data_IF_921132965148
#
_entry.id   IF_921132965148
#
_cell.length_a   1.000
_cell.length_b   1.000
_cell.length_c   1.000
_cell.angle_alpha   90.00
_cell.angle_beta   90.00
_cell.angle_gamma   90.00
#
_symmetry.space_group_name_H-M   'P 1'
#
loop_
_entity.id
_entity.type
_entity.pdbx_description
1 polymer ?
#
# COMPACT_ATOMS: atom_id res chain seq x y z
N UNK A 1 -6.33 -8.26 18.50
CA UNK A 1 -5.57 -8.72 19.45
C UNK A 1 -5.34 -6.96 19.76
N UNK A 2 -5.59 -6.33 21.35
CA UNK A 2 -4.75 -5.55 21.73
C UNK A 2 -3.33 -6.50 23.21
N UNK A 3 -2.48 -6.09 23.13
CA UNK A 3 -1.99 -6.06 24.24
C UNK A 3 -1.80 -4.93 24.93
N UNK A 4 -1.74 -4.58 26.05
CA UNK A 4 -1.85 -3.94 27.44
C UNK A 4 -0.68 -4.25 28.00
N UNK A 5 0.25 -3.53 28.28
CA UNK A 5 1.50 -2.65 29.21
C UNK A 5 0.78 -1.50 30.24
N UNK A 6 0.85 -2.64 31.66
CA UNK A 6 0.53 -1.37 33.03
C UNK A 6 1.78 -1.51 33.84
N UNK A 7 2.32 -0.04 33.98
CA UNK A 7 3.40 -0.25 34.93
C UNK A 7 3.05 0.00 36.36
N UNK A 8 4.14 -0.27 37.27
CA UNK A 8 3.73 -0.25 38.65
C UNK A 8 2.58 0.77 39.25
N UNK A 9 2.83 1.89 38.76
CA UNK A 9 2.48 3.30 38.84
C UNK A 9 1.06 3.84 38.08
N UNK A 10 0.64 2.20 37.22
CA UNK A 10 -0.49 2.44 37.20
C UNK A 10 -0.52 3.31 35.24
N UNK A 11 0.36 3.31 34.95
CA UNK A 11 0.49 3.61 33.44
C UNK A 11 0.23 2.54 32.49
N UNK A 12 -0.21 3.19 31.60
CA UNK A 12 -0.99 1.66 30.74
C UNK A 12 -0.88 2.48 29.13
N UNK A 13 -0.09 1.54 28.50
CA UNK A 13 0.24 1.68 26.79
C UNK A 13 -0.15 0.73 26.02
N UNK A 14 -0.74 0.89 25.11
CA UNK A 14 -1.77 -0.10 24.15
C UNK A 14 -1.53 -0.14 22.88
N UNK A 15 -0.67 -1.52 22.63
CA UNK A 15 -0.71 -1.87 21.40
C UNK A 15 -1.37 -3.07 20.18
N UNK A 16 -1.94 -2.81 19.54
CA UNK A 16 -2.68 -3.42 18.09
C UNK A 16 -1.57 -4.67 17.87
N UNK A 17 -2.46 -5.73 18.01
CA UNK A 17 -2.00 -7.05 17.37
C UNK A 17 -2.60 -7.44 16.18
N UNK A 18 -2.52 -7.71 14.70
CA UNK A 18 -3.07 -8.02 13.80
C UNK A 18 -2.40 -9.99 13.69
N UNK A 19 -3.73 -10.52 13.76
CA UNK A 19 -4.18 -12.08 13.60
C UNK A 19 -4.55 -12.34 12.20
N UNK A 20 -3.79 -12.46 11.01
CA UNK A 20 -3.83 -12.86 9.93
C UNK A 20 -4.36 -14.30 9.70
N UNK A 21 -5.27 -14.60 10.22
CA UNK A 21 -5.71 -16.37 9.46
C UNK A 21 -5.00 -17.06 7.68
N UNK A 22 -4.84 -17.80 7.89
CA UNK A 22 -4.84 -18.38 6.73
C UNK A 22 -5.63 -18.37 5.61
N UNK A 23 -5.13 -17.31 4.80
CA UNK A 23 -6.06 -17.32 3.57
C UNK A 23 -5.71 -18.19 2.45
N UNK A 24 -6.87 -18.89 1.58
CA UNK A 24 -6.82 -19.74 0.51
C UNK A 24 -7.38 -18.92 -0.95
N UNK A 25 -5.64 -18.64 -1.49
CA UNK A 25 -5.90 -17.84 -2.36
C UNK A 25 -4.50 -17.75 -3.06
N UNK A 26 -4.51 -17.57 -4.78
CA UNK A 26 -3.25 -17.82 -5.22
C UNK A 26 -3.15 -16.28 -6.04
N UNK A 27 -1.92 -15.70 -6.09
CA UNK A 27 -1.72 -14.71 -6.11
C UNK A 27 -0.36 -15.15 -7.35
N UNK A 28 -0.40 -14.71 -8.68
CA UNK A 28 0.23 -14.62 -9.63
C UNK A 28 0.57 -13.37 -10.45
N UNK A 29 1.31 -13.13 -11.33
CA UNK A 29 1.39 -12.36 -12.47
C UNK A 29 0.39 -12.21 -13.24
N UNK A 30 -0.78 -12.60 -13.44
CA UNK A 30 -2.10 -12.94 -13.84
C UNK A 30 -2.94 -12.53 -13.30
N UNK A 31 -3.16 -12.24 -12.23
CA UNK A 31 -3.86 -12.00 -11.09
C UNK A 31 -3.94 -12.59 -9.53
N UNK A 32 -5.92 -12.60 -9.00
CA UNK A 32 -5.59 -12.75 -7.68
C UNK A 32 -6.61 -13.46 -7.62
N UNK A 33 -6.19 -15.09 -7.80
CA UNK A 33 -7.24 -16.23 -8.18
C UNK A 33 -8.08 -17.06 -6.65
N UNK A 34 -9.32 -16.90 -6.64
CA UNK A 34 -9.65 -18.26 -5.35
C UNK A 34 -11.16 -18.58 -5.85
N UNK A 35 -11.58 -19.61 -5.44
CA UNK A 35 -12.68 -20.56 -6.03
C UNK A 35 -13.51 -20.45 -7.44
N UNK A 36 -12.18 -20.54 -8.18
CA UNK A 36 -12.18 -20.39 -9.24
C UNK A 36 -12.47 -19.06 -10.09
N UNK A 37 -12.91 -17.75 -9.51
CA UNK A 37 -13.01 -16.84 -10.06
C UNK A 37 -11.41 -15.83 -10.21
N UNK A 38 -11.01 -14.83 -11.13
CA UNK A 38 -9.77 -14.55 -11.13
C UNK A 38 -10.32 -13.09 -11.27
N UNK A 39 -9.43 -12.09 -10.23
CA UNK A 39 -9.26 -11.05 -10.75
C UNK A 39 -7.77 -10.49 -11.29
N UNK A 40 -8.17 -9.96 -12.26
CA UNK A 40 -6.86 -10.24 -13.44
C UNK A 40 -6.00 -8.83 -13.10
N UNK A 41 -4.44 -9.09 -12.71
CA UNK A 41 -3.61 -7.90 -13.07
C UNK A 41 -3.46 -7.86 -14.50
N UNK A 42 -3.56 -6.18 -15.28
CA UNK A 42 -3.49 -6.06 -16.13
C UNK A 42 -2.65 -4.59 -16.42
N UNK A 43 -1.39 -4.32 -17.33
CA UNK A 43 -1.09 -3.14 -17.81
C UNK A 43 -2.06 -1.78 -17.58
N UNK A 44 -1.51 -0.98 -17.75
CA UNK A 44 -2.10 0.47 -18.70
C UNK A 44 -2.87 0.34 -19.70
N UNK A 45 -1.75 -0.24 -20.57
CA UNK A 45 -2.82 -0.39 -21.94
C UNK A 45 -3.60 -1.58 -22.27
N UNK A 46 -3.56 -2.26 -21.73
CA UNK A 46 -4.19 -3.95 -21.56
C UNK A 46 -6.24 -3.30 -21.64
N UNK A 47 -6.88 -4.02 -22.18
CA UNK A 47 -8.35 -3.72 -21.91
C UNK A 47 -8.67 -4.97 -21.22
N UNK A 48 -9.12 -5.21 -19.62
CA UNK A 48 -9.77 -6.85 -19.26
C UNK A 48 -11.11 -6.79 -19.69
N UNK A 49 -11.17 -7.93 -20.17
CA UNK A 49 -12.63 -8.25 -19.73
C UNK A 49 -13.18 -8.97 -18.61
N UNK A 50 -14.02 -8.15 -17.95
CA UNK A 50 -14.34 -8.76 -16.46
C UNK A 50 -13.76 -7.45 -15.29
N UNK A 51 -13.58 -8.33 -14.07
CA UNK A 51 -12.72 -7.97 -12.97
C UNK A 51 -11.09 -7.63 -13.43
N UNK A 52 -10.85 -6.27 -12.82
CA UNK A 52 -9.41 -6.22 -13.42
C UNK A 52 -8.73 -5.10 -12.34
N UNK A 53 -7.44 -5.61 -11.89
CA UNK A 53 -6.52 -4.32 -10.93
C UNK A 53 -5.91 -3.73 -12.20
N UNK A 54 -5.83 -2.65 -12.67
CA UNK A 54 -4.24 -2.23 -13.42
C UNK A 54 -3.55 -1.87 -12.50
N UNK A 55 -1.88 -2.63 -12.88
CA UNK A 55 -0.91 -2.61 -12.42
C UNK A 55 -0.29 -1.75 -13.54
N UNK A 56 0.51 -0.11 -12.76
CA UNK A 56 0.90 0.42 -13.54
C UNK A 56 2.61 -0.09 -13.48
N UNK A 57 3.48 0.64 -15.02
CA UNK A 57 5.00 0.15 -15.03
C UNK A 57 5.94 0.89 -13.94
N UNK A 58 6.24 0.04 -13.04
CA UNK A 58 7.15 0.70 -12.13
C UNK A 58 8.67 1.39 -13.35
N UNK A 59 8.79 1.39 -14.24
CA UNK A 59 9.86 2.12 -14.70
C UNK A 59 10.06 3.78 -14.95
N UNK A 60 11.06 4.17 -14.16
CA UNK A 60 11.43 5.17 -14.14
C UNK A 60 10.41 5.96 -12.64
N UNK A 61 9.89 4.88 -11.94
CA UNK A 61 9.10 5.18 -10.81
C UNK A 61 10.36 5.58 -9.09
N UNK A 62 9.23 5.82 -8.33
CA UNK A 62 10.08 5.92 -7.05
C UNK A 62 9.59 4.63 -5.95
N UNK A 63 10.61 4.04 -5.49
CA UNK A 63 9.66 2.48 -4.92
C UNK A 63 8.93 3.03 -3.39
N UNK A 64 8.28 2.63 -2.92
CA UNK A 64 7.21 3.35 -2.38
C UNK A 64 7.92 2.34 -1.06
N UNK A 65 8.70 2.20 -0.40
CA UNK A 65 9.18 1.08 0.09
C UNK A 65 9.56 1.93 1.53
N UNK A 66 10.38 3.10 1.06
CA UNK A 66 10.48 4.21 2.08
C UNK A 66 9.53 5.00 2.55
N UNK A 67 8.04 4.73 2.30
CA UNK A 67 6.84 4.96 3.51
C UNK A 67 6.96 4.88 4.47
N UNK A 68 7.87 3.72 5.02
CA UNK A 68 7.64 3.03 6.77
C UNK A 68 9.50 3.52 7.24
N UNK A 69 9.92 4.27 6.41
CA UNK A 69 11.54 4.66 7.00
C UNK A 69 11.53 5.99 7.43
N UNK A 70 11.45 5.52 8.96
CA UNK A 70 11.70 6.99 10.16
C UNK A 70 12.52 8.04 9.98
N UNK A 71 13.64 6.96 9.20
CA UNK A 71 14.92 8.21 8.92
C UNK A 71 14.89 9.40 7.75
N UNK A 72 14.15 9.22 7.41
CA UNK A 72 13.54 10.54 6.04
C UNK A 72 12.44 11.57 6.70
N UNK A 73 13.47 12.17 7.91
CA UNK A 73 13.18 13.38 8.19
C UNK A 73 13.29 14.75 7.11
N UNK A 74 12.51 15.71 7.24
CA UNK A 74 13.06 16.91 6.42
C UNK A 74 14.45 17.25 6.00
N UNK A 75 14.92 17.50 7.53
CA UNK A 75 16.61 17.34 7.63
C UNK A 75 17.39 16.98 7.04
N UNK A 76 17.10 15.35 7.29
CA UNK A 76 18.43 14.38 6.68
C UNK A 76 18.30 14.47 5.18
N UNK A 77 17.19 15.09 4.62
CA UNK A 77 16.67 15.00 2.71
C UNK A 77 17.65 15.84 2.43
N UNK A 78 17.38 17.12 3.35
CA UNK A 78 17.88 18.30 2.90
C UNK A 78 19.64 17.98 2.71
N UNK A 79 19.88 17.66 3.94
CA UNK A 79 21.63 17.22 4.33
C UNK A 79 22.13 16.34 3.07
N UNK A 80 21.00 15.50 2.96
CA UNK A 80 21.47 14.18 1.92
C UNK A 80 21.39 14.61 0.51
N UNK A 81 20.69 15.85 0.17
CA UNK A 81 20.68 16.67 -1.02
C UNK A 81 21.87 17.03 -1.52
N UNK A 82 22.07 17.92 -0.45
CA UNK A 82 23.27 19.15 -0.43
C UNK A 82 24.68 18.05 -0.18
N UNK A 83 24.57 17.19 0.01
CA UNK A 83 25.83 15.89 -0.28
C UNK A 83 26.02 15.07 -1.59
N UNK A 84 24.52 15.98 -2.59
CA UNK A 84 24.68 14.75 -4.24
C UNK A 84 24.12 13.61 -4.08
N UNK A 85 23.90 13.17 -2.48
CA UNK A 85 23.57 11.52 -2.47
C UNK A 85 21.99 11.36 -3.05
N UNK A 86 21.83 10.30 -3.74
CA UNK A 86 20.26 9.94 -3.66
C UNK A 86 19.32 10.19 -2.57
N UNK A 87 18.21 10.83 -2.82
CA UNK A 87 17.46 10.77 -1.50
C UNK A 87 16.21 10.04 -1.92
N UNK A 88 15.87 9.05 -1.20
CA UNK A 88 14.27 8.82 -1.23
C UNK A 88 13.27 10.00 -1.13
N UNK A 89 12.23 9.89 -1.39
CA UNK A 89 11.02 11.10 -1.57
C UNK A 89 10.65 10.73 0.25
N UNK A 90 10.95 11.91 0.51
CA UNK A 90 10.78 12.02 2.54
C UNK A 90 9.23 11.45 2.79
N UNK A 91 9.18 10.56 3.55
CA UNK A 91 8.15 9.86 3.68
C UNK A 91 7.85 10.19 5.28
N UNK A 92 6.44 10.67 5.63
CA UNK A 92 5.52 10.56 6.72
C UNK A 92 5.20 9.80 7.13
N UNK A 93 4.92 8.42 6.08
CA UNK A 93 3.70 7.56 6.02
C UNK A 93 2.79 7.83 4.82
N UNK A 94 1.95 6.44 5.03
CA UNK A 94 0.47 6.15 4.46
C UNK A 94 -0.22 7.04 5.08
N UNK A 95 -1.31 7.78 4.31
CA UNK A 95 -2.80 8.14 4.69
C UNK A 95 -3.89 6.96 3.87
N UNK A 96 -4.38 6.56 4.33
CA UNK A 96 -5.54 5.55 4.21
C UNK A 96 -6.23 5.48 4.10
N UNK A 97 -7.59 5.61 3.20
CA UNK A 97 -8.87 5.69 2.83
C UNK A 97 -9.57 4.53 3.68
N UNK A 98 -9.69 4.77 4.51
CA UNK A 98 -10.75 3.57 5.49
C UNK A 98 -12.15 3.24 4.93
N UNK A 99 -12.34 4.05 4.13
CA UNK A 99 -14.02 3.80 3.60
C UNK A 99 -13.70 3.22 2.73
N UNK A 100 -12.79 2.64 2.32
CA UNK A 100 -12.02 2.51 0.45
C UNK A 100 -13.13 0.77 0.28
N UNK A 101 -14.27 0.22 -0.56
CA UNK A 101 -14.32 -0.94 -0.30
C UNK A 101 -13.50 -1.77 -0.69
N UNK A 102 -12.22 -1.42 -1.38
CA UNK A 102 -10.99 -2.40 -1.38
C UNK A 102 -10.26 -2.68 -0.27
N UNK A 103 -10.63 -2.11 0.80
CA UNK A 103 -9.85 -2.37 2.08
C UNK A 103 -10.65 -2.75 3.28
N UNK A 104 -11.71 -3.02 2.75
CA UNK A 104 -12.78 -3.69 4.44
C UNK A 104 -12.40 -4.82 5.00
N UNK A 105 -11.74 -5.48 4.40
CA UNK A 105 -11.13 -7.00 4.86
C UNK A 105 -9.59 -7.18 5.31
N UNK A 106 -8.62 -5.81 4.72
CA UNK A 106 -7.86 -5.77 4.59
C UNK A 106 -7.59 -5.32 6.12
N UNK A 107 -7.10 -5.54 7.73
CA UNK A 107 -6.21 -4.63 8.69
C UNK A 107 -5.94 -3.19 8.44
N UNK A 108 -6.67 -2.43 9.00
CA UNK A 108 -6.17 -0.65 8.39
C UNK A 108 -7.15 0.20 9.48
N UNK A 109 -5.72 0.66 9.86
CA UNK A 109 -5.98 2.03 10.34
C UNK A 109 -5.86 3.34 9.09
N UNK A 110 -6.07 4.76 9.56
CA UNK A 110 -5.67 5.30 8.76
C UNK A 110 -4.56 5.83 8.42
N UNK A 111 -3.11 5.67 9.14
CA UNK A 111 -2.04 5.55 8.91
C UNK A 111 -1.48 4.35 8.04
N UNK A 112 0.20 4.16 8.23
CA UNK A 112 1.23 3.38 8.29
C UNK A 112 1.03 2.36 9.04
N UNK A 113 0.89 0.87 9.07
CA UNK A 113 0.79 0.23 10.36
C UNK A 113 2.30 -1.14 9.80
N UNK A 114 2.94 -1.94 10.34
CA UNK A 114 3.52 -2.63 10.47
C UNK A 114 3.08 -3.51 9.16
N UNK A 115 1.44 -4.12 8.74
CA UNK A 115 0.63 -4.29 8.03
C UNK A 115 1.48 -4.39 6.49
N UNK A 116 1.26 -2.91 6.10
CA UNK A 116 1.96 -2.15 4.90
C UNK A 116 3.48 -2.72 4.50
N UNK A 117 3.89 -2.81 5.19
CA UNK A 117 5.80 -3.34 5.09
C UNK A 117 5.71 -4.25 4.49
N UNK A 118 5.61 -5.59 4.03
CA UNK A 118 5.78 -6.23 3.31
C UNK A 118 4.94 -5.71 1.22
N UNK A 119 4.17 -5.01 1.38
CA UNK A 119 3.49 -4.71 0.60
C UNK A 119 4.03 -2.87 -0.30
N UNK A 120 4.76 -2.51 0.76
CA UNK A 120 5.31 -1.18 -0.02
C UNK A 120 6.65 -1.92 -0.45
N UNK A 121 7.72 -3.02 -0.01
CA UNK A 121 8.72 -3.61 -1.17
C UNK A 121 8.36 -3.59 -1.88
N UNK A 122 7.17 -4.11 -2.40
CA UNK A 122 6.79 -4.38 -4.06
C UNK A 122 6.13 -3.27 -4.91
N UNK A 123 6.23 -2.05 -4.37
CA UNK A 123 4.91 -1.23 -4.34
C UNK A 123 6.14 0.40 -5.27
N UNK A 124 5.70 0.91 -5.87
CA UNK A 124 5.83 2.46 -6.40
C UNK A 124 5.08 3.49 -6.09
N UNK A 125 5.17 4.48 -5.94
CA UNK A 125 4.53 6.05 -5.85
C UNK A 125 4.24 6.15 -7.40
N UNK A 126 2.76 6.56 -7.64
CA UNK A 126 2.65 7.32 -8.73
C UNK A 126 2.13 8.53 -8.24
N UNK A 127 2.51 9.63 -9.28
CA UNK A 127 2.04 10.68 -9.38
C UNK A 127 0.75 10.98 -10.35
N UNK A 128 0.07 11.57 -9.54
CA UNK A 128 -1.73 11.66 -10.01
C UNK A 128 -2.07 12.93 -9.82
N UNK A 129 -3.12 13.18 -10.84
CA UNK A 129 -3.72 14.30 -11.39
C UNK A 129 -4.35 15.14 -9.61
N UNK A 130 -4.48 16.01 -9.86
CA UNK A 130 -4.99 16.84 -8.67
C UNK A 130 -6.43 16.15 -7.83
N UNK A 131 -7.51 15.99 -8.92
CA UNK A 131 -8.60 15.50 -8.82
C UNK A 131 -8.91 14.31 -8.60
N UNK A 132 -7.89 13.26 -8.96
CA UNK A 132 -7.90 12.13 -8.26
C UNK A 132 -7.04 11.61 -6.75
N UNK A 133 -8.33 10.96 -5.72
CA UNK A 133 -8.43 10.98 -4.26
C UNK A 133 -8.03 9.38 -4.24
N UNK A 134 -6.59 9.03 -4.20
CA UNK A 134 -6.11 7.36 -4.02
C UNK A 134 -6.64 7.25 -2.66
N UNK A 135 -7.06 5.91 -2.31
CA UNK A 135 -7.17 5.33 -1.19
C UNK A 135 -6.52 5.05 0.05
N UNK A 136 -5.43 4.40 -0.75
CA UNK A 136 -4.31 5.06 -0.12
C UNK A 136 -2.63 5.57 -1.04
N UNK A 137 -2.32 6.01 0.03
CA UNK A 137 -1.17 7.40 -1.09
C UNK A 137 -0.28 7.60 0.23
N UNK A 138 1.10 8.25 -0.62
CA UNK A 138 2.19 8.38 0.32
C UNK A 138 1.96 9.86 0.27
N UNK A 139 2.66 10.31 1.82
CA UNK A 139 2.57 11.47 2.53
C UNK A 139 3.80 11.84 2.30
N UNK A 140 4.27 12.68 1.23
CA UNK A 140 5.50 13.53 1.26
C UNK A 140 5.52 14.79 2.22
N UNK A 141 7.17 14.60 2.80
CA UNK A 141 6.84 16.28 3.38
C UNK A 141 7.21 17.79 2.80
N UNK A 142 8.30 17.33 1.59
CA UNK A 142 8.24 18.54 0.80
C UNK A 142 7.38 18.68 -0.31
N UNK A 143 6.51 17.78 -0.94
CA UNK A 143 5.27 17.45 -1.85
C UNK A 143 4.12 17.63 -1.14
N UNK A 144 3.40 18.27 -0.35
CA UNK A 144 2.09 18.32 0.76
C UNK A 144 0.60 18.07 -0.54
N UNK A 145 1.27 18.65 -0.95
CA UNK A 145 0.21 19.19 -2.27
C UNK A 145 0.21 17.96 -3.23
N UNK A 146 1.15 17.10 -3.30
CA UNK A 146 0.96 15.92 -4.81
C UNK A 146 -0.07 15.17 -3.87
N UNK A 147 -0.25 14.17 -4.93
CA UNK A 147 -1.05 13.35 -4.97
C UNK A 147 -0.03 11.62 -5.53
N UNK A 148 0.10 11.21 -4.24
CA UNK A 148 1.42 10.67 -4.72
C UNK A 148 0.69 8.85 -4.10
N UNK A 149 -0.37 8.33 -5.18
CA UNK A 149 -0.90 7.20 -4.89
C UNK A 149 -0.57 6.03 -4.74
N UNK A 150 -0.69 4.83 -4.14
CA UNK A 150 -0.69 3.95 -4.09
C UNK A 150 -1.65 2.73 -4.74
N UNK A 151 -2.75 2.65 -4.11
CA UNK A 151 -4.03 2.34 -4.25
C UNK A 151 -5.27 3.12 -5.16
N UNK A 152 -5.65 3.49 -5.93
CA UNK A 152 -6.49 4.80 -6.63
C UNK A 152 -7.33 4.34 -7.54
N UNK A 153 -8.44 4.86 -8.13
CA UNK A 153 -9.44 5.09 -8.85
C UNK A 153 -8.80 6.24 -9.72
N UNK A 154 -9.11 5.47 -11.35
CA UNK A 154 -8.81 6.90 -12.45
C UNK A 154 -9.90 6.08 -13.53
N UNK A 155 -10.66 6.91 -13.95
CA UNK A 155 -11.42 6.61 -15.39
C UNK A 155 -12.31 5.01 -14.96
N UNK A 156 -12.88 4.93 -13.86
CA UNK A 156 -14.04 3.81 -13.12
C UNK A 156 -13.05 2.79 -13.02
N UNK A 157 -11.88 2.70 -13.50
CA UNK A 157 -10.67 1.54 -13.12
C UNK A 157 -9.17 1.65 -11.51
N UNK A 158 -9.33 1.02 -11.09
CA UNK A 158 -8.70 0.73 -10.09
C UNK A 158 -7.60 0.14 -10.71
N UNK A 159 -6.49 0.97 -9.67
CA UNK A 159 -4.92 0.91 -10.13
C UNK A 159 -4.05 0.69 -8.45
N UNK A 160 -3.17 -0.23 -8.52
CA UNK A 160 -2.35 -0.80 -7.64
C UNK A 160 -1.16 -0.44 -7.91
N UNK A 161 -0.35 -0.08 -7.57
CA UNK A 161 1.35 0.30 -7.62
C UNK A 161 2.27 -1.30 -7.19
N UNK A 162 1.51 -2.02 -6.14
CA UNK A 162 2.13 -2.86 -5.67
C UNK A 162 2.19 -4.45 -6.74
N UNK A 163 3.53 -4.93 -6.45
CA UNK A 163 3.42 -6.23 -7.00
C UNK A 163 3.01 -7.47 -6.43
N UNK A 164 1.79 -7.67 -6.42
CA UNK A 164 1.39 -8.49 -4.90
C UNK A 164 2.36 -9.72 -5.08
N UNK A 165 2.19 -10.56 -6.14
CA UNK A 165 3.34 -11.65 -7.01
C UNK A 165 4.54 -12.07 -6.60
N UNK A 166 5.57 -10.74 -6.24
CA UNK A 166 6.81 -10.74 -5.91
C UNK A 166 6.81 -11.21 -4.21
N UNK A 167 5.60 -11.52 -3.60
CA UNK A 167 5.60 -11.81 -2.27
C UNK A 167 4.07 -12.79 -1.82
N UNK A 168 3.91 -13.52 -2.37
CA UNK A 168 2.54 -14.31 -2.40
C UNK A 168 2.30 -14.96 -1.37
N UNK A 169 3.20 -15.38 -0.42
CA UNK A 169 3.19 -16.03 0.70
C UNK A 169 2.87 -14.96 1.95
N UNK A 170 3.29 -14.07 1.98
CA UNK A 170 3.32 -13.21 2.71
C UNK A 170 1.99 -12.95 3.40
N UNK A 171 1.96 -13.05 5.04
CA UNK A 171 0.64 -12.72 5.17
C UNK A 171 -0.36 -12.08 4.73
N UNK A 172 0.59 -10.65 5.12
CA UNK A 172 0.14 -9.47 4.73
C UNK A 172 -0.71 -9.12 3.41
N UNK A 173 0.38 -9.38 2.47
CA UNK A 173 0.40 -9.54 1.01
C UNK A 173 -1.18 -10.17 0.87
N UNK A 174 -1.57 -11.38 1.06
CA UNK A 174 -2.83 -12.36 1.31
C UNK A 174 -3.59 -11.98 1.75
N UNK A 175 -3.75 -11.22 2.46
CA UNK A 175 -4.98 -10.29 3.40
C UNK A 175 -5.27 -9.06 2.33
N UNK A 176 -4.48 -8.09 1.79
CA UNK A 176 -4.88 -7.18 1.45
C UNK A 176 -4.77 -7.90 -0.25
N UNK A 177 -4.55 -8.84 -1.16
CA UNK A 177 -5.33 -10.00 -1.89
C UNK A 177 -6.57 -10.05 -1.69
N UNK A 178 -7.19 -10.82 -0.84
CA UNK A 178 -8.14 -11.39 -0.59
C UNK A 178 -9.15 -10.29 -0.29
N UNK A 179 -8.72 -9.19 0.18
CA UNK A 179 -9.58 -7.76 0.16
C UNK A 179 -9.84 -7.33 -0.84
N UNK A 180 -9.25 -7.47 -1.75
CA UNK A 180 -9.22 -6.71 -3.65
C UNK A 180 -9.95 -7.89 -4.30
N UNK A 181 -9.29 -8.86 -3.70
CA UNK A 181 -10.81 -9.83 -4.81
C UNK A 181 -12.36 -10.13 -4.17
N UNK A 182 -12.09 -10.11 -3.35
CA UNK A 182 -13.69 -10.18 -2.59
C UNK A 182 -14.51 -8.94 -2.84
N UNK A 183 -13.91 -7.79 -3.09
CA UNK A 183 -14.55 -6.12 -3.99
C UNK A 183 -14.72 -6.27 -4.38
N UNK A 184 -13.76 -7.18 -6.11
CA UNK A 184 -14.03 -7.03 -7.20
C UNK A 184 -14.77 -8.21 -7.82
N UNK A 185 -14.73 -9.07 -7.13
CA UNK A 185 -15.29 -10.40 -7.99
C UNK A 185 -16.86 -10.45 -8.78
#
# INVERSE_FOLDING_TARGET
LTVVLTLEDGTRNHYPIWLIPPIDIRITREGIEKDGRMVAFVSAEEKADGAAIVVPSAEGQLPAEYCTDFWCYPMFRSISESMGKPVPVGTMGLSIDTASPLLKRFAQEDYTTPAWYAILQTAHVQRLPADIHPAVQMIDNTERCARLGILYQQDGVWHLTARLWEKPDDPTVRALAWSLWEALK
#
